data_IF_893886015453
#
_entry.id   IF_893886015453
#
_cell.length_a   1.000
_cell.length_b   1.000
_cell.length_c   1.000
_cell.angle_alpha   90.00
_cell.angle_beta   90.00
_cell.angle_gamma   90.00
#
_symmetry.space_group_name_H-M   'P 1'
#
loop_
_entity.id
_entity.type
_entity.pdbx_description
1 polymer ?
#
# COMPACT_ATOMS: atom_id res chain seq x y z
N UNK A 1 21.95 -8.12 10.16
CA UNK A 1 21.24 -8.68 9.49
C UNK A 1 21.12 -10.46 10.61
N UNK A 2 20.04 -10.86 11.27
CA UNK A 2 20.40 -12.35 11.59
C UNK A 2 20.46 -13.43 10.80
N UNK A 3 21.25 -14.46 11.13
CA UNK A 3 21.93 -15.50 10.46
C UNK A 3 20.68 -16.27 10.26
N UNK A 4 19.72 -16.06 9.41
CA UNK A 4 18.90 -17.55 9.00
C UNK A 4 19.10 -18.67 8.42
N UNK A 5 18.94 -19.66 8.87
CA UNK A 5 19.49 -20.92 7.36
C UNK A 5 17.82 -20.58 6.67
N UNK A 6 18.74 -21.51 5.57
CA UNK A 6 17.72 -21.42 4.24
C UNK A 6 16.43 -22.57 4.66
N UNK A 7 16.87 -23.46 5.43
CA UNK A 7 15.78 -24.33 5.58
C UNK A 7 14.28 -23.95 7.17
N UNK A 8 14.50 -22.58 7.45
CA UNK A 8 13.60 -21.73 7.99
C UNK A 8 12.48 -21.62 7.14
N UNK A 9 12.79 -21.16 6.25
CA UNK A 9 11.68 -20.53 5.01
C UNK A 9 11.36 -21.88 4.29
N UNK A 10 12.08 -23.25 4.16
CA UNK A 10 12.01 -23.86 2.77
C UNK A 10 11.94 -25.05 3.91
N UNK A 11 11.75 -25.34 4.94
CA UNK A 11 11.23 -26.54 6.01
C UNK A 11 10.64 -27.95 5.27
N UNK A 12 10.21 -27.66 4.42
CA UNK A 12 9.80 -28.81 3.89
C UNK A 12 11.12 -30.27 3.62
N UNK A 13 12.13 -29.81 3.79
CA UNK A 13 13.72 -30.09 3.60
C UNK A 13 13.82 -31.32 4.68
N UNK A 14 14.27 -32.32 4.35
CA UNK A 14 14.70 -33.41 4.86
C UNK A 14 15.74 -32.77 5.73
N UNK A 15 15.85 -33.56 6.87
CA UNK A 15 17.62 -33.63 8.15
C UNK A 15 18.81 -33.28 7.81
N UNK A 16 18.97 -34.12 6.62
CA UNK A 16 20.34 -34.30 5.34
C UNK A 16 20.27 -33.12 4.32
N UNK A 17 19.47 -31.69 4.27
CA UNK A 17 19.21 -30.92 3.70
C UNK A 17 18.89 -31.28 2.49
N UNK A 18 18.21 -32.52 2.14
CA UNK A 18 17.44 -32.87 0.30
C UNK A 18 16.64 -32.25 0.81
N UNK A 19 15.79 -31.81 -0.86
CA UNK A 19 15.15 -31.28 -1.07
C UNK A 19 14.80 -29.87 -1.03
N UNK A 20 16.08 -29.08 -1.34
CA UNK A 20 15.65 -27.47 -0.65
C UNK A 20 15.46 -26.73 -1.76
N UNK A 21 15.02 -27.11 -2.72
CA UNK A 21 15.39 -26.89 -4.47
C UNK A 21 13.86 -27.44 -4.87
N UNK A 22 13.34 -28.37 -4.10
CA UNK A 22 12.06 -29.15 -4.63
C UNK A 22 11.06 -28.29 -4.14
N UNK A 23 11.00 -27.57 -3.22
CA UNK A 23 9.91 -26.81 -2.96
C UNK A 23 9.72 -25.45 -3.02
N UNK A 24 8.90 -24.86 -3.24
CA UNK A 24 8.80 -22.97 -2.62
C UNK A 24 8.13 -22.85 -1.42
N UNK A 25 8.62 -21.81 -0.74
CA UNK A 25 8.46 -21.78 0.46
C UNK A 25 6.79 -21.64 0.83
N UNK A 26 5.97 -22.05 1.57
CA UNK A 26 4.62 -21.70 1.79
C UNK A 26 4.68 -20.43 2.77
N UNK A 27 3.36 -19.19 2.97
CA UNK A 27 3.24 -18.89 4.13
C UNK A 27 3.28 -18.90 5.33
N UNK A 28 2.91 -20.40 5.66
CA UNK A 28 2.94 -20.67 7.27
C UNK A 28 4.76 -20.87 7.34
N UNK A 29 5.60 -20.81 6.64
CA UNK A 29 7.26 -20.91 7.14
C UNK A 29 7.42 -19.08 7.91
N UNK A 30 6.35 -18.41 7.24
CA UNK A 30 6.38 -16.67 7.31
C UNK A 30 6.57 -16.26 8.65
N UNK A 31 4.61 -16.84 9.05
CA UNK A 31 4.43 -17.07 10.62
C UNK A 31 4.62 -17.24 11.44
N UNK A 32 5.73 -18.26 11.18
CA UNK A 32 6.58 -18.73 12.52
C UNK A 32 7.15 -17.66 13.32
N UNK A 33 7.83 -16.69 12.43
CA UNK A 33 8.05 -15.29 12.86
C UNK A 33 7.30 -14.04 12.57
N UNK A 34 6.89 -14.46 11.73
CA UNK A 34 6.09 -12.80 11.81
C UNK A 34 4.57 -13.33 12.59
N UNK A 35 4.38 -13.41 13.24
CA UNK A 35 2.84 -14.13 14.15
C UNK A 35 1.84 -13.07 13.85
N UNK A 36 0.75 -13.74 13.47
CA UNK A 36 -0.02 -12.04 13.56
C UNK A 36 -0.37 -11.17 12.32
N UNK A 37 0.65 -11.33 11.37
CA UNK A 37 0.46 -11.21 10.04
C UNK A 37 -0.35 -11.33 9.31
N UNK A 38 -1.46 -10.74 8.46
CA UNK A 38 -2.18 -10.44 7.43
C UNK A 38 -1.98 -9.79 6.48
N UNK A 39 -2.73 -10.09 5.30
CA UNK A 39 -3.31 -8.98 4.33
C UNK A 39 -4.35 -8.73 4.41
N UNK A 40 -4.62 -7.15 4.49
CA UNK A 40 -5.87 -6.76 4.36
C UNK A 40 -7.55 -7.35 4.90
N UNK A 41 -7.10 -7.91 6.26
CA UNK A 41 -8.00 -8.65 6.86
C UNK A 41 -8.37 -10.39 6.09
N UNK A 42 -7.79 -10.32 5.12
CA UNK A 42 -8.34 -12.24 4.46
C UNK A 42 -7.47 -13.61 4.98
N UNK A 43 -6.33 -12.63 6.29
CA UNK A 43 -5.65 -14.02 6.66
C UNK A 43 -4.53 -14.26 5.85
N UNK A 44 -4.28 -15.46 5.71
CA UNK A 44 -3.12 -16.01 5.23
C UNK A 44 -3.75 -16.62 3.91
N UNK A 45 -4.77 -17.34 3.64
CA UNK A 45 -5.40 -17.42 2.96
C UNK A 45 -5.93 -16.96 1.41
N UNK A 46 -5.98 -15.36 1.82
CA UNK A 46 -6.04 -14.68 0.68
C UNK A 46 -5.28 -13.92 -0.31
N UNK A 47 -3.64 -13.95 0.32
CA UNK A 47 -2.85 -13.82 -0.38
C UNK A 47 -1.40 -14.34 -0.48
N UNK A 48 -0.81 -14.76 -0.93
CA UNK A 48 0.68 -15.44 -0.45
C UNK A 48 1.01 -14.10 -0.12
N UNK A 49 2.32 -14.14 1.04
CA UNK A 49 3.36 -13.37 0.89
C UNK A 49 4.27 -12.87 0.13
N UNK A 50 4.60 -13.58 -0.81
CA UNK A 50 5.72 -13.29 -1.42
C UNK A 50 5.13 -12.82 -3.45
N UNK A 51 4.16 -12.70 -3.54
CA UNK A 51 3.32 -11.63 -4.38
C UNK A 51 3.32 -10.30 -3.87
N UNK A 52 3.58 -9.83 -2.81
CA UNK A 52 4.26 -8.62 -2.58
C UNK A 52 5.44 -8.65 -2.42
N UNK A 53 5.98 -9.35 -1.62
CA UNK A 53 7.35 -9.48 -1.15
C UNK A 53 8.06 -10.69 -1.37
N UNK A 54 9.57 -10.16 -2.21
CA UNK A 54 10.23 -10.30 -3.13
C UNK A 54 11.75 -10.31 -2.94
N UNK A 55 12.71 -11.04 -3.02
CA UNK A 55 14.00 -11.40 -3.12
C UNK A 55 14.69 -10.63 -3.48
N UNK A 56 14.03 -10.21 -5.21
CA UNK A 56 13.96 -9.16 -5.97
C UNK A 56 14.14 -7.89 -5.57
N UNK A 57 13.97 -7.53 -4.07
CA UNK A 57 13.88 -6.08 -3.49
C UNK A 57 15.10 -6.30 -2.87
N UNK A 58 16.15 -5.48 -2.11
CA UNK A 58 16.74 -5.50 -1.46
C UNK A 58 16.86 -5.81 -0.22
N UNK A 59 15.61 -5.65 0.23
CA UNK A 59 15.01 -5.66 1.99
C UNK A 59 13.65 -6.12 1.64
N UNK A 60 13.38 -6.91 1.03
CA UNK A 60 11.94 -7.87 0.75
C UNK A 60 10.72 -7.32 0.81
N UNK A 61 10.91 -6.06 1.39
CA UNK A 61 9.72 -4.81 0.47
C UNK A 61 9.18 -4.77 -0.39
N UNK A 62 7.87 -4.78 -1.10
CA UNK A 62 7.58 -4.05 -2.42
C UNK A 62 7.76 -2.81 -2.79
N UNK A 63 8.28 -2.46 -3.95
CA UNK A 63 8.32 -1.74 -4.54
C UNK A 63 6.69 -1.05 -4.40
N UNK A 64 6.94 -0.27 -5.06
CA UNK A 64 5.41 1.08 -5.24
C UNK A 64 4.32 0.50 -6.22
N UNK A 65 5.31 -0.13 -7.28
CA UNK A 65 4.37 -0.59 -8.62
C UNK A 65 3.96 -2.40 -7.99
N UNK A 66 4.27 -2.82 -7.36
CA UNK A 66 4.01 -4.36 -6.67
C UNK A 66 2.24 -3.92 -5.96
N UNK A 67 1.94 -2.55 -5.66
CA UNK A 67 0.68 -2.49 -5.15
C UNK A 67 -0.03 -2.22 -6.33
N UNK A 68 0.01 -1.40 -7.23
CA UNK A 68 -0.37 -1.20 -8.29
C UNK A 68 -0.50 -2.11 -9.38
N UNK A 69 0.01 -3.31 -9.14
CA UNK A 69 0.00 -4.51 -10.27
C UNK A 69 -1.92 -5.17 -9.77
N UNK A 70 -2.74 -4.90 -8.68
CA UNK A 70 -3.46 -5.06 -8.31
C UNK A 70 -4.38 -3.99 -8.32
N UNK A 71 -3.60 -2.76 -7.75
CA UNK A 71 -4.30 -1.55 -7.48
C UNK A 71 -4.63 -0.36 -8.47
N UNK A 72 -4.19 -0.81 -9.72
CA UNK A 72 -3.89 0.10 -11.02
C UNK A 72 -5.00 -0.14 -12.11
N UNK A 73 -5.60 0.50 -12.54
CA UNK A 73 -6.41 0.44 -13.96
C UNK A 73 -5.20 0.43 -15.32
N UNK A 74 -3.98 0.54 -14.78
CA UNK A 74 -3.04 0.61 -15.90
C UNK A 74 -2.89 -0.48 -16.28
N UNK A 75 -3.11 -1.23 -17.69
CA UNK A 75 -2.32 -2.71 -17.57
C UNK A 75 -0.42 -2.69 -17.83
N UNK A 76 0.09 -1.51 -18.87
CA UNK A 76 1.14 -1.08 -18.92
C UNK A 76 1.99 -1.20 -17.57
N UNK A 77 1.36 -0.96 -16.26
CA UNK A 77 2.19 -1.01 -15.23
C UNK A 77 2.57 -2.90 -14.75
N UNK A 78 1.14 -3.25 -15.25
CA UNK A 78 1.80 -4.86 -14.71
C UNK A 78 2.91 -5.54 -15.82
N UNK A 79 2.61 -5.33 -17.27
CA UNK A 79 3.54 -5.92 -18.03
C UNK A 79 5.17 -5.58 -18.29
N UNK A 80 5.24 -4.00 -17.81
CA UNK A 80 6.58 -3.73 -16.98
C UNK A 80 7.12 -4.33 -15.54
N UNK A 81 6.05 -4.60 -14.97
CA UNK A 81 6.59 -5.46 -13.75
C UNK A 81 7.01 -6.85 -14.09
N UNK A 82 6.44 -7.87 -14.77
CA UNK A 82 6.20 -8.85 -14.97
C UNK A 82 7.63 -9.00 -16.20
N UNK A 83 8.19 -7.67 -16.89
CA UNK A 83 8.93 -8.32 -17.88
C UNK A 83 10.55 -7.39 -17.40
N UNK A 84 10.31 -6.10 -16.25
CA UNK A 84 10.97 -5.93 -15.37
C UNK A 84 11.85 -6.70 -14.75
N UNK A 85 11.43 -8.05 -14.30
CA UNK A 85 11.77 -9.28 -13.14
C UNK A 85 11.24 -8.68 -11.90
N UNK A 86 10.15 -7.38 -11.48
CA UNK A 86 10.52 -7.19 -10.24
C UNK A 86 9.28 -8.06 -9.34
N UNK A 87 8.53 -8.67 -10.33
CA UNK A 87 7.50 -9.74 -9.47
C UNK A 87 7.82 -11.33 -10.14
N UNK A 88 8.03 -12.42 -9.19
CA UNK A 88 7.95 -13.40 -9.90
C UNK A 88 6.55 -14.01 -9.88
N UNK A 89 6.43 -13.88 -11.52
CA UNK A 89 5.12 -14.49 -12.24
C UNK A 89 5.47 -16.25 -12.13
N UNK A 90 6.16 -16.72 -12.28
CA UNK A 90 6.34 -17.69 -12.45
C UNK A 90 5.93 -18.49 -11.39
N UNK A 91 5.80 -18.10 -10.21
CA UNK A 91 5.54 -18.94 -8.93
C UNK A 91 4.31 -18.28 -8.14
N UNK A 92 4.50 -16.63 -8.12
CA UNK A 92 4.06 -16.10 -7.23
C UNK A 92 2.78 -14.87 -7.89
N UNK A 93 1.89 -15.17 -8.99
CA UNK A 93 1.24 -14.72 -9.72
C UNK A 93 0.00 -14.41 -8.79
N UNK A 94 -0.57 -12.86 -8.99
CA UNK A 94 -1.83 -12.82 -8.00
C UNK A 94 -3.07 -13.33 -8.63
N UNK A 95 -3.68 -14.23 -7.86
CA UNK A 95 -5.00 -14.93 -8.55
C UNK A 95 -5.76 -13.81 -9.33
N UNK A 96 -6.16 -13.75 -10.72
CA UNK A 96 -6.82 -12.41 -11.57
C UNK A 96 -8.42 -11.91 -11.36
N UNK A 97 -8.86 -13.09 -10.00
CA UNK A 97 -10.03 -12.61 -9.40
C UNK A 97 -9.61 -11.83 -8.46
N UNK A 98 -8.64 -11.53 -7.61
CA UNK A 98 -8.04 -11.02 -6.05
C UNK A 98 -7.85 -9.78 -6.78
N UNK A 99 -7.00 -9.51 -8.25
CA UNK A 99 -6.53 -8.13 -9.17
C UNK A 99 -8.15 -7.73 -9.20
N UNK A 100 -8.89 -8.51 -10.00
CA UNK A 100 -10.58 -8.04 -10.21
C UNK A 100 -11.13 -7.58 -9.25
N UNK A 101 -11.22 -7.96 -8.45
CA UNK A 101 -11.93 -7.61 -6.82
C UNK A 101 -11.02 -6.30 -6.04
N UNK A 102 -9.98 -5.85 -6.47
CA UNK A 102 -9.06 -5.15 -5.73
C UNK A 102 -9.42 -3.33 -6.12
N UNK A 103 -9.53 -2.38 -5.08
CA UNK A 103 -10.26 -1.51 -5.42
C UNK A 103 -9.23 -0.67 -6.02
N UNK A 104 -9.42 0.04 -7.18
CA UNK A 104 -8.98 0.72 -8.35
C UNK A 104 -8.54 2.07 -7.21
N UNK A 105 -7.22 2.50 -7.70
CA UNK A 105 -6.86 3.63 -7.65
C UNK A 105 -6.72 4.75 -8.50
N UNK A 106 -6.59 5.93 -8.29
CA UNK A 106 -6.19 6.90 -9.62
C UNK A 106 -4.72 7.71 -8.40
N UNK A 107 -3.66 7.72 -9.49
CA UNK A 107 -2.66 8.14 -9.22
C UNK A 107 -1.85 8.80 -10.00
N UNK A 108 -0.81 9.98 -10.04
CA UNK A 108 0.16 10.93 -10.60
C UNK A 108 1.20 10.38 -10.18
N UNK A 109 2.29 10.64 -11.22
CA UNK A 109 3.61 10.71 -11.07
C UNK A 109 3.95 12.30 -10.63
N UNK A 110 2.88 13.06 -11.29
CA UNK A 110 3.22 14.56 -10.45
C UNK A 110 2.99 14.52 -9.38
N UNK A 111 2.02 13.99 -8.49
CA UNK A 111 1.78 14.02 -7.37
C UNK A 111 2.39 14.34 -6.52
N UNK A 112 2.35 15.51 -5.26
CA UNK A 112 3.80 15.62 -4.41
C UNK A 112 4.10 14.74 -3.24
N UNK A 113 3.15 13.29 -3.27
CA UNK A 113 3.97 12.01 -2.33
C UNK A 113 4.08 10.91 -3.21
N UNK A 114 4.95 10.95 -3.92
CA UNK A 114 6.00 9.71 -4.19
C UNK A 114 6.50 8.50 -3.72
N UNK A 115 5.81 8.48 -2.20
CA UNK A 115 6.45 7.73 -1.23
C UNK A 115 5.85 6.08 -1.44
N UNK A 116 7.05 5.11 -0.81
CA UNK A 116 6.58 4.15 -1.07
C UNK A 116 5.01 3.51 -0.36
N UNK A 117 4.44 2.57 -0.93
CA UNK A 117 2.78 2.50 -0.35
C UNK A 117 2.38 2.81 1.41
N UNK A 118 3.84 1.52 1.50
CA UNK A 118 3.66 1.31 3.18
C UNK A 118 4.32 2.35 3.78
N UNK A 119 4.49 3.79 3.73
CA UNK A 119 4.91 4.59 4.61
C UNK A 119 3.49 5.13 5.24
N UNK A 120 2.67 4.96 4.33
CA UNK A 120 0.94 4.94 4.77
C UNK A 120 0.03 4.00 5.19
N UNK A 121 0.15 3.22 4.43
CA UNK A 121 -1.19 1.79 4.26
C UNK A 121 -0.39 1.18 5.36
N UNK A 122 -1.05 0.47 6.26
CA UNK A 122 -0.74 -0.39 7.08
C UNK A 122 -1.31 -2.21 6.36
N UNK A 123 -0.55 -2.31 5.32
CA UNK A 123 -1.14 -3.67 4.75
C UNK A 123 -0.83 -4.91 5.46
N UNK A 124 -0.78 -5.00 6.79
CA UNK A 124 -0.46 -6.09 7.67
C UNK A 124 -1.59 -5.87 8.60
N UNK A 125 -2.26 -4.71 8.78
CA UNK A 125 -3.13 -4.59 9.73
C UNK A 125 -4.88 -4.58 9.88
N UNK A 126 -5.55 -5.36 10.24
CA UNK A 126 -6.86 -5.60 9.74
C UNK A 126 -7.48 -4.08 9.99
N UNK A 127 -8.25 -3.88 9.29
CA UNK A 127 -9.08 -2.63 9.35
C UNK A 127 -8.02 -1.36 8.94
N UNK A 128 -7.22 -1.09 9.45
CA UNK A 128 -6.03 0.00 9.38
C UNK A 128 -4.98 0.22 7.82
N UNK A 129 -5.56 -0.54 6.95
CA UNK A 129 -4.57 -0.13 5.93
C UNK A 129 -5.03 0.92 5.09
N UNK A 130 -5.78 1.44 5.66
CA UNK A 130 -5.73 3.32 4.60
C UNK A 130 -5.41 4.12 6.02
N UNK A 131 -4.71 5.07 5.71
CA UNK A 131 -4.19 5.94 6.60
C UNK A 131 -5.33 6.43 6.83
N UNK A 132 -4.92 6.88 7.95
CA UNK A 132 -6.39 8.28 8.47
C UNK A 132 -5.50 10.04 9.01
N UNK A 133 -6.15 10.60 9.39
CA UNK A 133 -5.45 12.10 9.58
C UNK A 133 -4.17 12.18 10.74
N UNK A 134 -4.47 11.06 11.72
CA UNK A 134 -3.33 11.06 12.78
C UNK A 134 -2.02 10.20 12.08
N UNK A 135 -1.86 9.39 10.78
CA UNK A 135 -0.49 9.25 10.54
C UNK A 135 -0.11 10.20 9.30
N UNK A 136 -1.09 11.35 8.47
CA UNK A 136 -0.72 12.32 7.99
C UNK A 136 -0.13 13.11 8.60
N UNK A 137 -0.06 13.56 10.16
CA UNK A 137 0.04 14.63 10.57
C UNK A 137 1.56 13.83 11.37
N UNK A 138 1.88 12.74 11.39
CA UNK A 138 3.16 12.30 11.67
C UNK A 138 4.22 12.95 11.10
N UNK A 139 4.42 13.10 9.66
CA UNK A 139 5.22 13.38 9.03
C UNK A 139 4.51 15.41 8.78
N UNK A 140 3.18 15.36 8.92
CA UNK A 140 2.93 16.78 8.21
C UNK A 140 2.43 17.64 9.38
N UNK A 141 3.28 17.58 10.87
CA UNK A 141 2.68 18.06 11.95
C UNK A 141 2.23 19.79 11.82
N UNK A 142 2.92 20.12 11.13
CA UNK A 142 2.92 21.76 11.16
C UNK A 142 1.21 22.24 10.51
N UNK A 143 1.30 21.48 9.28
CA UNK A 143 0.05 22.02 8.56
C UNK A 143 -1.42 22.38 9.44
N UNK A 144 -1.47 21.46 10.49
CA UNK A 144 -2.35 22.61 10.95
C UNK A 144 -2.92 24.09 11.37
N UNK A 145 -1.61 24.52 11.32
CA UNK A 145 -1.50 26.29 11.72
C UNK A 145 -1.83 26.62 10.50
N UNK A 146 -1.23 26.26 9.13
CA UNK A 146 -1.88 26.55 7.44
C UNK A 146 -3.56 27.26 7.48
N UNK A 147 -3.31 28.22 7.10
CA UNK A 147 -4.93 28.64 6.08
C UNK A 147 -6.11 28.06 7.90
N UNK A 148 -6.79 27.63 7.09
CA UNK A 148 -7.97 27.18 8.06
C UNK A 148 -8.12 25.25 8.18
N UNK A 149 -6.86 25.07 8.73
CA UNK A 149 -7.12 23.52 8.35
C UNK A 149 -7.04 22.92 9.84
N UNK A 150 -6.90 23.78 10.83
CA UNK A 150 -7.25 23.91 12.50
C UNK A 150 -8.38 23.88 12.61
N UNK A 151 -9.45 24.83 11.67
CA UNK A 151 -11.23 24.79 11.76
C UNK A 151 -11.49 23.45 11.40
N UNK A 152 -11.29 23.39 10.42
CA UNK A 152 -12.03 22.28 9.81
C UNK A 152 -11.74 20.52 10.48
N UNK A 153 -10.36 20.54 10.81
CA UNK A 153 -9.56 19.57 11.99
C UNK A 153 -10.78 19.31 13.20
N UNK A 154 -11.49 20.90 13.75
CA UNK A 154 -11.91 20.92 14.71
C UNK A 154 -13.32 20.39 14.57
N UNK A 155 -13.81 20.49 12.93
CA UNK A 155 -15.70 20.02 12.84
C UNK A 155 -15.12 18.50 12.73
N UNK A 156 -14.53 17.63 13.38
CA UNK A 156 -14.08 16.37 12.69
C UNK A 156 -14.09 16.23 11.17
N UNK A 157 -13.58 17.25 10.65
CA UNK A 157 -13.52 16.26 9.14
C UNK A 157 -12.03 16.13 8.53
N UNK A 158 -11.28 14.93 7.85
CA UNK A 158 -10.29 14.66 7.68
C UNK A 158 -10.02 15.21 6.40
N UNK A 159 -8.37 15.05 6.24
CA UNK A 159 -7.57 15.17 5.18
C UNK A 159 -8.24 14.97 3.92
N UNK A 160 -8.77 13.46 3.59
CA UNK A 160 -9.14 12.84 2.99
C UNK A 160 -10.52 13.46 2.16
N UNK A 161 -11.36 14.29 2.85
CA UNK A 161 -12.52 14.80 3.05
C UNK A 161 -12.55 15.68 1.62
N UNK A 162 -11.01 16.75 1.62
CA UNK A 162 -11.01 17.55 0.74
C UNK A 162 -9.79 17.01 -0.46
N UNK A 163 -8.69 16.07 0.23
CA UNK A 163 -7.39 15.90 -0.54
C UNK A 163 -7.80 14.78 -1.46
N UNK A 164 -8.07 14.07 -2.67
CA UNK A 164 -8.04 13.13 -2.83
C UNK A 164 -6.74 12.44 -2.87
N UNK A 165 -6.50 11.55 -2.19
CA UNK A 165 -5.28 10.65 -2.25
C UNK A 165 -4.54 10.24 -3.17
N UNK A 166 -3.30 10.06 -3.10
CA UNK A 166 -2.16 9.64 -4.75
C UNK A 166 -2.29 10.49 -5.63
N UNK A 167 -3.28 12.04 -5.32
CA UNK A 167 -2.99 13.09 -5.84
C UNK A 167 -2.51 13.91 -5.70
N UNK A 168 -3.23 14.68 -4.65
CA UNK A 168 -3.30 15.53 -3.31
C UNK A 168 -3.54 16.65 -3.73
N UNK A 169 -4.38 17.06 -4.64
CA UNK A 169 -4.65 18.27 -4.76
C UNK A 169 -6.11 18.61 -4.82
N UNK A 170 -6.49 19.51 -4.32
CA UNK A 170 -7.89 20.32 -4.32
C UNK A 170 -8.25 21.20 -5.64
N UNK A 171 -9.19 20.72 -6.04
CA UNK A 171 -9.57 21.24 -7.41
C UNK A 171 -10.72 22.58 -7.09
N UNK A 172 -10.88 23.48 -7.98
CA UNK A 172 -11.75 24.37 -7.68
C UNK A 172 -12.92 23.81 -8.00
N UNK A 173 -13.16 22.79 -9.29
CA UNK A 173 -14.65 21.41 -9.36
C UNK A 173 -14.90 21.54 -8.11
N UNK A 174 -13.85 20.46 -7.43
CA UNK A 174 -13.99 19.78 -5.88
C UNK A 174 -14.62 20.81 -5.02
N UNK A 175 -14.03 22.03 -4.53
CA UNK A 175 -14.47 23.02 -3.74
C UNK A 175 -15.63 23.49 -4.18
N UNK A 176 -16.14 23.89 -5.05
CA UNK A 176 -17.95 23.88 -5.82
C UNK A 176 -18.39 23.06 -5.30
N UNK A 177 -18.10 21.80 -5.22
CA UNK A 177 -19.11 20.93 -4.98
C UNK A 177 -18.94 20.50 -3.47
N UNK A 178 -17.93 20.12 -2.47
CA UNK A 178 -17.75 19.72 -1.31
C UNK A 178 -17.85 21.05 -0.29
N UNK A 179 -17.04 21.98 -0.31
CA UNK A 179 -16.88 23.23 0.36
C UNK A 179 -18.35 23.79 0.69
N UNK A 180 -19.38 23.94 -0.42
CA UNK A 180 -20.23 24.94 -0.70
C UNK A 180 -21.50 24.24 0.46
N UNK A 181 -21.55 22.60 0.85
CA UNK A 181 -22.11 22.64 2.01
C UNK A 181 -22.30 22.93 3.25
N UNK A 182 -21.23 23.69 3.52
CA UNK A 182 -21.22 24.61 4.73
C UNK A 182 -21.29 25.91 4.41
N UNK A 183 -20.37 26.49 3.77
CA UNK A 183 -20.30 28.03 3.65
C UNK A 183 -20.12 28.09 1.82
N UNK A 184 -20.65 29.78 1.60
CA UNK A 184 -20.41 29.93 0.55
C UNK A 184 -18.88 29.75 0.00
N UNK A 185 -19.16 29.23 -1.78
CA UNK A 185 -17.59 29.05 -2.06
C UNK A 185 -16.56 30.22 -2.13
N UNK A 186 -15.41 29.71 -1.43
CA UNK A 186 -14.14 30.49 -1.79
C UNK A 186 -12.57 29.27 -2.33
N UNK A 187 -11.97 30.04 -2.96
CA UNK A 187 -11.33 29.40 -3.48
C UNK A 187 -9.95 28.85 -2.62
N UNK A 188 -9.74 27.44 -2.98
CA UNK A 188 -8.56 27.12 -2.50
C UNK A 188 -7.32 27.32 -2.30
N UNK A 189 -7.32 28.33 -3.39
CA UNK A 189 -5.56 28.75 -3.26
C UNK A 189 -6.05 29.89 -2.39
N UNK A 190 -6.91 30.96 -2.26
CA UNK A 190 -6.94 31.97 -1.32
C UNK A 190 -6.42 31.52 0.41
N UNK A 191 -6.37 29.95 0.51
CA UNK A 191 -6.25 29.51 1.91
C UNK A 191 -4.61 29.55 2.52
N UNK A 192 -3.89 29.83 1.00
CA UNK A 192 -2.02 29.01 1.59
C UNK A 192 -1.41 30.63 1.82
#
# INVERSE_FOLDING_TARGET
MEQLECTMCHGEVKTDKSGLHSFLPTEKFCVKCHSGKQVHGEGMGGLACLNCHTDRTKDLKPGRRKCLYCHSSDQGVREILEEGGTIDVRHFTPDPSVVKRATKIVYSDKAPMQFYCYECHQAHTPGKARPTTTDCLKCHSKIRSVGKHKMHLNMDMKCQDCHKPHIWTVTEASARKDCVACHEYKSPKAFL
#
